data_IF_777516970165
#
_entry.id   IF_777516970165
#
_cell.length_a   1.000
_cell.length_b   1.000
_cell.length_c   1.000
_cell.angle_alpha   90.00
_cell.angle_beta   90.00
_cell.angle_gamma   90.00
#
_symmetry.space_group_name_H-M   'P 1'
#
loop_
_entity.id
_entity.type
_entity.pdbx_description
1 polymer ?
#
# COMPACT_ATOMS: atom_id res chain seq x y z
N UNK A 1 -18.15 26.56 -44.57
CA UNK A 1 -18.26 25.54 -45.16
C UNK A 1 -17.63 24.84 -46.62
N UNK A 2 -17.72 25.97 -47.68
CA UNK A 2 -16.99 25.82 -49.21
C UNK A 2 -15.56 26.10 -49.02
N UNK A 3 -14.77 26.45 -47.75
CA UNK A 3 -13.39 26.20 -47.61
C UNK A 3 -12.68 25.14 -47.11
N UNK A 4 -13.83 24.29 -46.13
CA UNK A 4 -13.00 22.74 -45.65
C UNK A 4 -13.31 21.81 -47.32
N UNK A 5 -14.07 22.02 -48.01
CA UNK A 5 -14.09 21.11 -49.01
C UNK A 5 -12.74 21.42 -50.26
N UNK A 6 -12.57 22.57 -50.16
CA UNK A 6 -11.56 22.90 -51.10
C UNK A 6 -10.12 22.62 -50.66
N UNK A 7 -9.75 22.32 -49.72
CA UNK A 7 -8.27 21.66 -49.05
C UNK A 7 -9.10 20.94 -48.32
N UNK A 8 -9.38 20.10 -48.72
CA UNK A 8 -9.89 18.55 -48.06
C UNK A 8 -8.62 17.71 -47.18
N UNK A 9 -7.66 17.80 -47.68
CA UNK A 9 -6.33 17.19 -46.91
C UNK A 9 -5.77 17.60 -45.63
N UNK A 10 -5.69 19.35 -45.64
CA UNK A 10 -5.65 20.44 -44.47
C UNK A 10 -6.36 19.77 -43.40
N UNK A 11 -7.73 20.01 -43.88
CA UNK A 11 -8.75 19.96 -43.15
C UNK A 11 -8.93 18.52 -42.40
N UNK A 12 -9.08 17.48 -43.23
CA UNK A 12 -8.35 16.34 -42.44
C UNK A 12 -7.54 15.75 -41.56
N UNK A 13 -6.20 16.46 -41.82
CA UNK A 13 -4.48 16.32 -41.02
C UNK A 13 -5.69 16.75 -39.76
N UNK A 14 -6.04 18.69 -40.06
CA UNK A 14 -6.37 18.95 -38.78
C UNK A 14 -7.16 18.08 -37.31
N UNK A 15 -8.26 17.83 -38.38
CA UNK A 15 -9.06 16.72 -37.80
C UNK A 15 -8.48 15.90 -36.76
N UNK A 16 -7.52 15.05 -37.74
CA UNK A 16 -7.02 13.60 -37.54
C UNK A 16 -6.08 14.41 -36.22
N UNK A 17 -5.53 15.42 -35.68
CA UNK A 17 -4.23 15.53 -35.59
C UNK A 17 -5.02 16.06 -33.95
N UNK A 18 -6.34 16.46 -33.84
CA UNK A 18 -6.91 16.87 -32.95
C UNK A 18 -7.83 15.77 -32.70
N UNK A 19 -8.22 14.80 -33.49
CA UNK A 19 -8.57 13.52 -32.50
C UNK A 19 -7.81 12.87 -32.17
N UNK A 20 -6.89 12.59 -32.22
CA UNK A 20 -5.24 11.47 -31.82
C UNK A 20 -5.13 12.51 -30.44
N UNK A 21 -4.62 13.73 -30.46
CA UNK A 21 -4.59 14.49 -28.91
C UNK A 21 -5.65 14.20 -28.05
N UNK A 22 -6.89 14.38 -28.71
CA UNK A 22 -8.47 14.11 -27.42
C UNK A 22 -8.15 12.46 -27.13
N UNK A 23 -7.75 11.62 -28.04
CA UNK A 23 -7.97 10.43 -27.74
C UNK A 23 -6.38 9.73 -26.80
N UNK A 24 -5.45 10.29 -27.17
CA UNK A 24 -3.98 10.13 -26.19
C UNK A 24 -4.71 10.74 -24.65
N UNK A 25 -5.09 11.84 -24.57
CA UNK A 25 -5.55 12.65 -23.17
C UNK A 25 -6.03 11.87 -22.29
N UNK A 26 -7.39 10.88 -23.36
CA UNK A 26 -8.67 10.29 -22.72
C UNK A 26 -7.84 8.73 -21.94
N UNK A 27 -7.00 8.37 -23.12
CA UNK A 27 -6.22 6.91 -22.56
C UNK A 27 -5.18 7.22 -21.44
N UNK A 28 -4.52 8.93 -21.28
CA UNK A 28 -3.72 9.02 -20.35
C UNK A 28 -4.99 9.27 -18.71
N UNK A 29 -5.60 10.36 -18.75
CA UNK A 29 -6.32 10.19 -18.08
C UNK A 29 -6.85 8.76 -17.00
N UNK A 30 -7.56 8.01 -17.96
CA UNK A 30 -7.74 6.72 -17.69
C UNK A 30 -6.70 6.06 -17.48
N UNK A 31 -5.50 5.86 -17.69
CA UNK A 31 -4.49 5.71 -16.47
C UNK A 31 -4.34 5.97 -15.39
N UNK A 32 -4.39 7.18 -15.49
CA UNK A 32 -4.20 8.03 -14.30
C UNK A 32 -5.07 7.14 -12.98
N UNK A 33 -6.59 7.46 -13.36
CA UNK A 33 -7.45 7.62 -12.13
C UNK A 33 -7.56 6.25 -12.22
N UNK A 34 -7.17 4.87 -12.97
CA UNK A 34 -7.52 3.48 -12.51
C UNK A 34 -6.04 3.63 -11.56
N UNK A 35 -5.08 4.07 -12.27
CA UNK A 35 -4.18 3.60 -11.77
C UNK A 35 -3.63 4.04 -9.80
N UNK A 36 -4.42 5.36 -9.92
CA UNK A 36 -4.38 5.97 -8.46
C UNK A 36 -5.42 4.97 -7.84
N UNK A 37 -6.44 4.15 -8.36
CA UNK A 37 -7.22 3.57 -7.60
C UNK A 37 -6.87 2.42 -7.11
N UNK A 38 -5.60 1.76 -7.97
CA UNK A 38 -5.17 0.51 -7.65
C UNK A 38 -3.98 0.88 -6.54
N UNK A 39 -3.27 1.95 -6.12
CA UNK A 39 -2.19 2.41 -5.37
C UNK A 39 -2.96 2.45 -4.10
N UNK A 40 -4.37 3.24 -4.21
CA UNK A 40 -5.11 3.76 -2.69
C UNK A 40 -5.28 2.15 -2.21
N UNK A 41 -5.56 1.06 -2.82
CA UNK A 41 -5.78 -0.34 -2.24
C UNK A 41 -4.82 -0.85 -1.71
N UNK A 42 -3.28 -0.97 -2.55
CA UNK A 42 -2.10 -1.56 -2.24
C UNK A 42 -1.29 -0.51 -0.96
N UNK A 43 -1.46 0.67 -1.13
CA UNK A 43 -1.05 1.90 0.03
C UNK A 43 -1.73 0.93 0.99
N UNK A 44 -3.23 0.99 1.35
CA UNK A 44 -3.89 0.06 2.06
C UNK A 44 -3.84 -1.23 3.04
N UNK A 45 -2.66 -2.29 2.13
CA UNK A 45 -2.95 -3.41 2.60
C UNK A 45 -0.73 -3.49 2.90
N UNK A 46 -0.34 -2.45 2.74
CA UNK A 46 1.20 -2.41 3.16
C UNK A 46 1.13 -2.20 4.45
N UNK A 47 0.97 -2.80 5.33
CA UNK A 47 1.15 -3.11 6.75
C UNK A 47 2.35 -2.82 7.48
N UNK A 48 2.32 -2.20 8.57
CA UNK A 48 3.60 -2.61 9.31
C UNK A 48 3.63 -3.46 10.10
N UNK A 49 4.36 -4.79 10.59
CA UNK A 49 3.75 -5.53 11.46
C UNK A 49 5.13 -5.34 13.13
N UNK A 50 4.25 -5.30 14.48
CA UNK A 50 5.04 -4.79 15.51
C UNK A 50 5.05 -5.77 15.96
N UNK A 51 6.38 -6.41 16.12
CA UNK A 51 6.20 -7.50 17.17
C UNK A 51 6.70 -7.16 18.64
N UNK A 52 6.20 -7.72 20.08
CA UNK A 52 6.49 -7.54 21.18
C UNK A 52 7.19 -8.08 21.59
N UNK A 53 8.10 -7.70 22.80
CA UNK A 53 9.01 -8.46 23.83
C UNK A 53 8.55 -9.74 24.39
N UNK A 54 9.19 -10.84 24.01
CA UNK A 54 8.52 -12.22 24.92
C UNK A 54 8.43 -11.50 26.37
N UNK A 55 6.89 -12.33 26.67
CA UNK A 55 6.51 -12.05 28.34
C UNK A 55 6.25 -11.17 28.68
N UNK A 56 5.58 -10.24 27.42
CA UNK A 56 5.15 -8.82 28.13
C UNK A 56 3.74 -9.39 28.36
N UNK A 57 3.14 -8.10 29.15
CA UNK A 57 1.89 -8.39 29.81
C UNK A 57 0.43 -7.61 28.96
N UNK A 58 -0.37 -8.12 28.86
CA UNK A 58 -1.32 -7.39 28.01
C UNK A 58 -1.23 -6.29 28.61
N UNK A 59 -1.61 -5.74 29.34
CA UNK A 59 -1.46 -3.85 29.77
C UNK A 59 -0.27 -3.36 29.42
N UNK A 60 0.63 -4.28 29.43
CA UNK A 60 2.18 -2.99 28.32
C UNK A 60 1.95 -3.42 27.07
N UNK A 61 0.73 -4.42 26.37
CA UNK A 61 0.79 -4.23 24.71
C UNK A 61 -0.37 -3.53 24.49
N UNK A 62 -1.33 -3.07 25.28
CA UNK A 62 -2.31 -2.50 25.21
C UNK A 62 -1.90 -0.74 25.09
N UNK A 63 -0.72 -0.31 26.07
CA UNK A 63 -0.11 0.85 26.18
C UNK A 63 0.07 0.91 24.75
N UNK A 64 1.04 0.08 24.41
CA UNK A 64 1.93 0.14 23.17
C UNK A 64 0.97 0.53 21.82
N UNK A 65 0.12 0.14 21.83
CA UNK A 65 -1.11 0.20 21.15
C UNK A 65 -2.00 1.58 20.85
N UNK A 66 -1.91 2.01 22.42
CA UNK A 66 -2.48 3.27 22.35
C UNK A 66 -1.49 4.46 22.06
N UNK A 67 -0.12 4.41 22.43
CA UNK A 67 0.90 4.86 21.87
C UNK A 67 0.68 5.10 20.88
N UNK A 68 0.94 4.24 19.74
CA UNK A 68 1.07 3.91 18.04
C UNK A 68 -0.45 4.80 17.50
N UNK A 69 -1.87 4.69 18.23
CA UNK A 69 -2.52 4.95 17.64
C UNK A 69 -2.93 6.68 17.87
N UNK A 70 -2.24 7.33 18.83
CA UNK A 70 -2.19 8.60 19.30
C UNK A 70 -1.40 9.55 18.07
N UNK A 71 -0.65 8.93 17.39
CA UNK A 71 -0.07 9.16 16.29
C UNK A 71 -0.76 9.62 14.62
N UNK A 72 -2.35 10.37 15.11
CA UNK A 72 -3.57 10.40 14.24
C UNK A 72 -3.03 10.69 12.92
N UNK A 73 -1.99 11.26 12.86
CA UNK A 73 -1.17 12.48 11.67
C UNK A 73 -0.36 11.30 10.87
N UNK A 74 -0.40 9.77 11.31
CA UNK A 74 0.79 8.95 10.70
C UNK A 74 -0.02 7.61 10.57
N UNK A 75 -0.63 7.16 11.82
CA UNK A 75 -1.67 6.05 11.98
C UNK A 75 -2.88 6.19 10.90
N UNK A 76 -3.33 5.18 10.09
CA UNK A 76 -4.63 5.12 9.36
C UNK A 76 -5.09 4.04 10.44
N UNK A 77 -4.51 2.90 10.63
CA UNK A 77 -5.44 1.84 11.54
C UNK A 77 -4.20 0.76 12.60
N UNK A 78 -4.79 0.25 13.39
CA UNK A 78 -3.90 -0.18 14.30
C UNK A 78 -4.98 -1.70 14.67
N UNK A 79 -4.21 -2.74 13.81
CA UNK A 79 -5.27 -4.08 14.18
C UNK A 79 -4.23 -5.10 15.27
N UNK A 80 -4.78 -5.65 16.57
CA UNK A 80 -3.93 -6.42 17.24
C UNK A 80 -4.48 -8.04 16.60
N UNK A 81 -3.44 -8.83 16.67
CA UNK A 81 -3.64 -9.98 15.76
C UNK A 81 -2.79 -10.81 16.89
N UNK A 82 -3.83 -12.18 17.97
CA UNK A 82 -2.90 -12.44 18.61
C UNK A 82 -2.74 -13.94 18.02
N UNK A 83 -1.46 -14.31 18.62
CA UNK A 83 -0.59 -15.93 18.47
C UNK A 83 -1.42 -16.62 17.76
N UNK A 84 -2.59 -16.92 18.14
CA UNK A 84 -3.54 -18.10 17.86
C UNK A 84 -4.46 -17.48 16.36
N UNK A 85 -4.48 -16.08 15.76
CA UNK A 85 -4.94 -15.52 14.94
C UNK A 85 -3.88 -15.52 13.71
N UNK A 86 -2.78 -15.48 14.40
CA UNK A 86 -1.40 -15.50 13.23
C UNK A 86 -0.99 -16.83 12.91
N UNK A 87 -1.41 -17.85 14.06
CA UNK A 87 -1.17 -19.48 13.71
C UNK A 87 -2.70 -20.33 12.54
N UNK A 88 -4.13 -19.22 12.68
CA UNK A 88 -4.92 -20.06 12.11
C UNK A 88 -4.70 -18.99 10.36
N UNK A 89 -4.37 -18.00 10.35
CA UNK A 89 -4.10 -17.80 9.61
C UNK A 89 -2.82 -17.76 8.20
N UNK A 90 -1.88 -18.08 9.16
CA UNK A 90 -0.55 -19.22 8.58
C UNK A 90 -1.10 -20.90 7.93
N UNK A 91 -1.64 -21.37 8.72
CA UNK A 91 -1.94 -22.69 8.83
C UNK A 91 -2.89 -22.65 7.77
N UNK A 92 -4.00 -21.85 7.50
CA UNK A 92 -4.73 -21.78 6.10
C UNK A 92 -4.27 -21.65 5.00
N UNK A 93 -3.01 -20.98 5.16
CA UNK A 93 -2.08 -20.89 3.73
C UNK A 93 -1.62 -22.18 3.27
N UNK A 94 -0.57 -22.37 4.16
CA UNK A 94 0.84 -23.29 4.29
C UNK A 94 0.09 -24.77 4.60
N UNK A 95 -0.87 -25.17 5.10
CA UNK A 95 -1.47 -26.98 5.69
C UNK A 95 -2.84 -26.54 4.82
N UNK A 96 -3.07 -25.93 3.45
CA UNK A 96 -4.30 -26.29 2.75
C UNK A 96 -4.18 -27.71 2.15
N UNK A 97 -5.19 -28.39 2.69
CA UNK A 97 -5.20 -30.01 2.40
C UNK A 97 -4.70 -31.12 3.09
N UNK A 98 -4.36 -30.65 4.41
CA UNK A 98 -3.45 -31.12 5.53
C UNK A 98 -3.49 -30.71 6.50
N UNK A 99 -4.75 -30.62 6.81
CA UNK A 99 -5.36 -29.56 8.06
C UNK A 99 -4.59 -30.91 9.46
N UNK A 100 -4.49 -31.93 9.48
CA UNK A 100 -4.24 -32.98 10.31
C UNK A 100 -2.61 -32.77 10.58
N UNK A 101 -1.79 -32.08 9.74
CA UNK A 101 -0.34 -31.82 10.15
C UNK A 101 -0.22 -30.69 10.90
N UNK A 102 -0.98 -29.20 10.41
CA UNK A 102 -1.49 -28.14 11.17
C UNK A 102 -2.11 -28.15 12.75
N UNK A 103 -2.96 -29.46 13.32
CA UNK A 103 -3.42 -29.47 14.20
C UNK A 103 -2.07 -30.68 15.40
N UNK A 104 -1.28 -31.50 14.42
CA UNK A 104 -0.15 -31.67 15.18
C UNK A 104 0.82 -30.63 15.24
N UNK A 105 1.38 -29.88 15.30
CA UNK A 105 2.04 -28.48 15.15
C UNK A 105 1.22 -28.09 16.52
N UNK A 106 0.33 -27.60 16.53
CA UNK A 106 -0.59 -26.67 17.58
C UNK A 106 -0.88 -27.92 18.76
N UNK A 107 -0.71 -28.78 18.75
CA UNK A 107 -0.88 -29.68 19.57
C UNK A 107 -0.09 -30.00 20.80
N UNK A 108 1.16 -29.97 20.02
CA UNK A 108 2.39 -30.93 21.00
C UNK A 108 3.07 -29.46 21.30
N UNK A 109 2.96 -28.50 21.79
CA UNK A 109 3.04 -26.98 22.33
C UNK A 109 4.29 -27.04 21.26
N UNK A 110 4.79 -27.02 20.03
CA UNK A 110 5.61 -26.81 19.32
C UNK A 110 5.36 -25.70 18.32
N UNK A 111 4.16 -25.34 18.58
CA UNK A 111 3.80 -23.58 17.53
C UNK A 111 4.92 -22.52 17.70
N UNK A 112 5.22 -22.66 16.54
CA UNK A 112 6.10 -21.69 16.30
C UNK A 112 5.81 -20.27 16.18
N UNK A 113 4.57 -20.14 16.09
CA UNK A 113 3.77 -18.51 15.91
C UNK A 113 3.37 -18.48 17.31
N UNK A 114 3.88 -19.55 18.41
CA UNK A 114 3.37 -18.89 20.29
C UNK A 114 3.84 -17.29 20.41
N UNK A 115 4.83 -16.86 19.89
CA UNK A 115 5.09 -15.86 20.42
C UNK A 115 5.12 -14.53 19.27
N UNK A 116 4.23 -14.87 18.38
CA UNK A 116 4.11 -13.83 16.85
C UNK A 116 2.63 -13.05 17.06
N UNK A 117 2.55 -12.78 18.19
CA UNK A 117 1.30 -11.85 19.11
C UNK A 117 1.88 -10.61 18.13
N UNK A 118 1.43 -9.60 17.58
CA UNK A 118 1.74 -8.46 16.82
C UNK A 118 0.27 -7.24 16.54
N UNK A 119 1.18 -5.93 16.54
CA UNK A 119 0.31 -4.77 16.14
C UNK A 119 0.04 -5.01 14.48
N UNK A 120 -0.78 -5.28 13.62
CA UNK A 120 -0.73 -4.54 11.89
C UNK A 120 -1.17 -3.23 12.11
N UNK A 121 -0.35 -1.90 11.77
CA UNK A 121 -0.55 -0.87 11.58
C UNK A 121 -0.09 -0.34 10.26
N UNK A 122 -1.19 0.74 9.83
CA UNK A 122 -1.26 0.76 8.49
C UNK A 122 -1.50 2.74 8.91
N UNK A 123 0.14 2.74 8.01
CA UNK A 123 0.32 3.93 7.69
C UNK A 123 -0.72 4.82 7.10
N UNK A 124 -1.30 6.53 6.87
CA UNK A 124 -1.81 7.30 6.52
C UNK A 124 -1.52 7.53 5.08
N UNK A 125 -0.14 7.20 4.76
CA UNK A 125 0.74 7.59 3.70
C UNK A 125 1.86 6.89 3.62
N UNK A 126 2.59 6.33 2.37
CA UNK A 126 3.79 5.53 2.52
C UNK A 126 4.75 6.48 2.80
N UNK A 127 4.56 7.71 2.46
CA UNK A 127 5.77 8.57 2.94
C UNK A 127 6.42 9.02 4.07
N UNK A 128 5.05 8.60 4.95
CA UNK A 128 5.16 8.70 6.62
C UNK A 128 5.10 7.65 6.94
N UNK A 129 5.76 6.48 6.22
CA UNK A 129 6.02 5.14 6.66
C UNK A 129 7.54 4.92 7.45
N UNK A 130 8.48 5.00 7.01
CA UNK A 130 9.89 5.26 7.73
C UNK A 130 9.63 6.12 9.22
N UNK A 131 9.48 7.55 8.86
CA UNK A 131 8.92 7.81 10.13
C UNK A 131 8.24 6.98 11.07
N UNK A 132 7.09 6.97 10.84
CA UNK A 132 6.03 5.96 11.93
C UNK A 132 7.62 4.76 12.73
N UNK A 133 7.67 3.89 11.16
CA UNK A 133 8.65 2.86 11.94
C UNK A 133 9.73 3.33 13.04
N UNK A 134 10.59 4.06 12.83
CA UNK A 134 11.38 4.83 13.43
C UNK A 134 10.70 5.16 14.50
N UNK A 135 9.72 5.64 15.03
CA UNK A 135 9.11 6.29 16.15
C UNK A 135 8.55 4.61 16.96
N UNK A 136 7.85 3.82 15.98
CA UNK A 136 7.64 2.54 16.90
C UNK A 136 8.61 1.66 17.54
N UNK A 137 9.93 1.68 16.55
CA UNK A 137 11.20 1.44 17.03
C UNK A 137 11.58 1.66 18.54
N UNK A 138 11.68 2.86 18.41
CA UNK A 138 12.16 3.64 20.10
C UNK A 138 10.68 3.38 20.82
N UNK A 139 9.81 2.47 20.73
CA UNK A 139 8.53 2.49 21.91
C UNK A 139 9.69 0.71 22.68
N UNK A 140 9.20 1.26 24.30
CA UNK A 140 9.80 0.20 25.12
C UNK A 140 8.81 -1.46 25.06
N UNK A 141 9.31 -2.30 24.57
CA UNK A 141 8.29 -3.32 25.05
C UNK A 141 8.25 -3.97 23.03
N UNK A 142 9.11 -3.51 22.31
CA UNK A 142 8.65 -3.76 20.95
C UNK A 142 10.16 -3.68 20.63
N UNK A 143 9.51 -5.71 20.12
CA UNK A 143 11.13 -6.27 19.88
C UNK A 143 11.42 -6.33 18.37
N UNK A 144 10.77 -6.04 17.81
CA UNK A 144 10.82 -5.68 16.01
C UNK A 144 9.96 -5.00 15.23
N UNK A 145 10.05 -4.51 14.13
CA UNK A 145 8.96 -4.34 13.59
C UNK A 145 9.19 -4.33 12.14
N UNK A 146 8.57 -5.53 11.03
CA UNK A 146 8.34 -5.52 9.77
C UNK A 146 8.19 -4.37 8.79
N UNK A 147 8.63 -4.01 7.89
CA UNK A 147 8.24 -3.37 6.77
C UNK A 147 8.51 -4.00 5.12
N UNK A 148 7.21 -3.51 4.33
CA UNK A 148 8.29 -3.95 3.05
C UNK A 148 8.59 -2.92 2.33
N UNK A 149 9.57 -2.41 2.69
CA UNK A 149 10.76 -1.81 2.45
C UNK A 149 10.86 -1.40 0.57
N UNK A 150 10.55 -2.14 0.10
CA UNK A 150 10.67 -2.69 -1.49
C UNK A 150 9.38 -2.15 -2.05
N UNK A 151 8.27 -2.74 -1.42
CA UNK A 151 6.74 -2.04 -1.80
C UNK A 151 6.73 -0.82 -1.75
N UNK A 152 6.56 0.10 -0.30
CA UNK A 152 6.59 1.00 -0.36
C UNK A 152 7.66 2.08 -1.42
N UNK A 153 8.83 2.13 -1.19
CA UNK A 153 9.92 2.42 -1.82
C UNK A 153 9.36 2.54 -3.77
N UNK A 154 8.67 1.64 -4.25
CA UNK A 154 8.28 1.47 -5.24
C UNK A 154 7.28 2.47 -5.96
N UNK A 155 6.50 2.18 -5.21
CA UNK A 155 4.67 2.40 -5.20
C UNK A 155 5.06 4.20 -4.89
N UNK A 156 5.97 4.86 -4.12
CA UNK A 156 6.40 5.70 -4.22
C UNK A 156 7.27 6.62 -5.24
N UNK A 157 8.40 6.01 -5.68
CA UNK A 157 8.23 5.88 -6.88
C UNK A 157 7.75 6.38 -8.11
N UNK A 158 6.75 5.05 -8.42
CA UNK A 158 5.59 5.00 -9.27
C UNK A 158 4.86 6.50 -8.84
N UNK A 159 4.35 6.65 -7.82
CA UNK A 159 3.38 8.31 -7.71
C UNK A 159 4.35 9.39 -8.37
N UNK A 160 5.71 9.48 -7.80
CA UNK A 160 6.43 10.18 -8.51
C UNK A 160 6.69 10.86 -9.66
N UNK A 161 6.55 9.03 -10.53
CA UNK A 161 6.95 9.65 -11.95
C UNK A 161 5.60 9.75 -12.41
N UNK A 162 4.08 8.79 -12.39
CA UNK A 162 3.09 9.22 -12.52
C UNK A 162 2.62 11.13 -12.40
N UNK A 163 3.13 11.78 -11.52
CA UNK A 163 3.20 13.08 -11.19
C UNK A 163 3.49 13.55 -12.17
N UNK A 164 5.35 13.44 -12.31
CA UNK A 164 6.29 14.24 -12.96
C UNK A 164 5.58 13.86 -14.96
N UNK A 165 5.00 12.96 -15.32
CA UNK A 165 4.44 12.83 -16.32
C UNK A 165 3.20 13.33 -16.91
N UNK A 166 2.21 13.29 -15.78
CA UNK A 166 1.42 14.54 -15.63
C UNK A 166 1.41 15.74 -16.10
N UNK A 167 2.40 16.32 -15.50
CA UNK A 167 2.86 17.95 -15.62
C UNK A 167 3.58 18.23 -16.98
N UNK A 168 4.14 17.29 -17.37
CA UNK A 168 5.10 17.63 -18.60
C UNK A 168 3.58 17.22 -19.63
N UNK A 169 2.84 16.69 -19.77
CA UNK A 169 1.76 16.31 -20.48
C UNK A 169 1.12 17.85 -20.54
N UNK A 170 0.56 18.04 -19.21
CA UNK A 170 -0.12 19.69 -19.46
C UNK A 170 0.51 20.80 -20.21
N UNK A 171 1.83 20.61 -19.74
CA UNK A 171 2.66 21.47 -20.53
C UNK A 171 2.75 21.48 -21.97
N UNK A 172 2.65 20.46 -22.71
CA UNK A 172 2.68 19.96 -23.81
C UNK A 172 1.53 20.66 -23.81
N UNK A 173 0.75 19.93 -24.46
CA UNK A 173 -0.84 20.52 -24.53
C UNK A 173 -1.27 21.84 -24.12
N UNK A 174 -0.70 23.09 -22.99
CA UNK A 174 -0.80 24.22 -22.96
C UNK A 174 -0.12 24.97 -24.09
N UNK A 175 1.24 24.48 -24.80
CA UNK A 175 1.84 25.16 -25.80
C UNK A 175 1.54 24.44 -27.47
N UNK A 176 0.77 23.46 -27.24
CA UNK A 176 -0.24 23.48 -28.80
C UNK A 176 -1.80 23.80 -29.36
#
# INVERSE_FOLDING_TARGET
MKNIVRNKMFSLASIATMAACIFIFGVFFSIVLNFSYILRNVETNVGITVFFDNGLDQASIEMIGADISSQTDMVKKIRYVSADQAWESFSARYFKGNEQAAEGWKNNNDNPLANSAHFEVYPNSIEQQDKLVSYIEGLDGVRQVNQSRQASSTLSSMNKLIATISVIIILILLVV
#
